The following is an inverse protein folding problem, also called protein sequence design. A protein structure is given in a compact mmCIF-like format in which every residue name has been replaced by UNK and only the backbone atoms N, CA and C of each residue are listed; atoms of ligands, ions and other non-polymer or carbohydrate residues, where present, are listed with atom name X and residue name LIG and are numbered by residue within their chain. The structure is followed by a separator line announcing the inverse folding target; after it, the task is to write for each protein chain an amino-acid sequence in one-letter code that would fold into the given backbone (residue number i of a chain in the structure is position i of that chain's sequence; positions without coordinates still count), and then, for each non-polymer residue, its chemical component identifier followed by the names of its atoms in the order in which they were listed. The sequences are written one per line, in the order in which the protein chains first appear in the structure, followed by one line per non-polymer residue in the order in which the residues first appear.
data_IF_926333281767
#
_entry.id   IF_926333281767
#
_cell.length_a   1.000
_cell.length_b   1.000
_cell.length_c   1.000
_cell.angle_alpha   90.00
_cell.angle_beta   90.00
_cell.angle_gamma   90.00
#
_symmetry.space_group_name_H-M   'P 1'
#
loop_
_entity.id
_entity.type
_entity.pdbx_description
1 polymer ?
#
# COMPACT_ATOMS: atom_id res chain seq x y z
N UNK A 1 -38.38 12.49 0.68
CA UNK A 1 -38.17 11.17 -0.61
C UNK A 1 -38.04 11.68 -2.41
N UNK A 2 -38.78 13.29 -2.49
CA UNK A 2 -38.44 13.34 -4.09
C UNK A 2 -37.27 13.71 -4.48
N UNK A 3 -36.63 14.38 -3.29
CA UNK A 3 -35.24 15.22 -3.24
C UNK A 3 -34.26 14.37 -3.53
N UNK A 4 -34.22 13.30 -2.92
CA UNK A 4 -33.62 12.24 -2.88
C UNK A 4 -33.03 11.53 -4.03
N UNK A 5 -34.24 11.24 -4.47
CA UNK A 5 -34.34 10.26 -5.74
C UNK A 5 -34.02 11.24 -7.02
N UNK A 6 -33.90 12.61 -6.61
CA UNK A 6 -33.23 13.77 -7.82
C UNK A 6 -31.79 13.81 -8.37
N UNK A 7 -31.55 14.04 -6.87
CA UNK A 7 -29.92 13.74 -6.49
C UNK A 7 -29.08 12.52 -6.80
N UNK A 8 -30.03 11.15 -6.64
CA UNK A 8 -29.39 10.11 -7.04
C UNK A 8 -29.38 10.26 -8.98
N UNK A 9 -30.62 10.76 -9.53
CA UNK A 9 -30.26 10.42 -10.63
C UNK A 9 -29.03 11.64 -11.85
N UNK A 10 -28.75 12.75 -10.93
CA UNK A 10 -27.79 13.52 -11.12
C UNK A 10 -26.45 12.94 -10.47
N UNK A 11 -26.18 12.31 -9.75
CA UNK A 11 -24.92 11.50 -9.51
C UNK A 11 -24.85 10.39 -10.45
N UNK A 12 -25.20 9.80 -10.98
CA UNK A 12 -25.79 8.56 -12.11
C UNK A 12 -25.35 9.36 -13.42
N UNK A 13 -25.71 10.47 -13.96
CA UNK A 13 -25.11 10.69 -15.18
C UNK A 13 -23.72 11.58 -15.40
N UNK A 14 -23.46 11.94 -13.94
CA UNK A 14 -22.21 12.46 -13.51
C UNK A 14 -20.77 11.33 -13.66
N UNK A 15 -21.81 10.11 -12.56
CA UNK A 15 -20.30 9.53 -13.13
C UNK A 15 -20.24 8.65 -14.23
N UNK A 16 -21.42 8.86 -15.70
CA UNK A 16 -21.03 8.26 -16.76
C UNK A 16 -20.59 9.34 -17.19
N UNK A 17 -20.76 10.77 -17.07
CA UNK A 17 -19.57 11.62 -17.88
C UNK A 17 -17.81 11.15 -17.20
N UNK A 18 -18.03 10.85 -16.16
CA UNK A 18 -16.53 10.70 -15.54
C UNK A 18 -15.68 9.38 -15.93
N UNK A 19 -16.93 8.24 -16.56
CA UNK A 19 -16.55 7.25 -17.02
C UNK A 19 -15.41 6.82 -17.64
N UNK A 20 -15.33 8.09 -19.07
CA UNK A 20 -14.52 7.92 -20.07
C UNK A 20 -13.24 8.56 -20.14
N UNK A 21 -13.29 8.84 -18.81
CA UNK A 21 -11.74 9.24 -18.50
C UNK A 21 -10.98 8.22 -17.71
N UNK A 22 -9.13 7.91 -17.64
CA UNK A 22 -8.84 7.43 -16.97
C UNK A 22 -7.86 8.13 -15.79
N UNK A 23 -7.76 7.66 -14.63
CA UNK A 23 -7.04 8.38 -13.75
C UNK A 23 -5.17 8.63 -14.43
N UNK A 24 -4.78 9.81 -14.02
CA UNK A 24 -3.51 9.60 -14.07
C UNK A 24 -2.40 9.01 -13.74
N UNK A 25 -1.63 8.18 -13.44
CA UNK A 25 -0.28 7.80 -12.81
C UNK A 25 0.74 8.67 -12.92
N UNK A 26 0.89 9.17 -10.96
CA UNK A 26 2.39 9.72 -11.52
C UNK A 26 3.35 8.95 -10.66
N UNK A 27 4.63 9.23 -10.93
CA UNK A 27 5.72 9.02 -10.16
C UNK A 27 6.31 9.69 -9.04
N UNK A 28 6.95 8.59 -8.15
CA UNK A 28 7.69 9.61 -7.30
C UNK A 28 8.28 10.79 -7.51
N UNK A 29 8.65 11.10 -8.45
CA UNK A 29 9.77 12.12 -9.02
C UNK A 29 9.20 13.54 -9.58
N UNK A 30 8.11 13.03 -10.03
CA UNK A 30 7.17 13.80 -10.73
C UNK A 30 6.20 14.53 -9.13
N UNK A 31 5.89 14.10 -8.23
CA UNK A 31 5.41 14.54 -6.88
C UNK A 31 6.63 15.60 -6.38
N UNK A 32 7.74 15.33 -6.14
CA UNK A 32 8.69 15.90 -6.01
C UNK A 32 9.24 16.97 -6.66
N UNK A 33 9.19 17.02 -8.17
CA UNK A 33 9.39 17.85 -9.09
C UNK A 33 8.35 19.33 -8.71
N UNK A 34 6.97 18.42 -8.75
CA UNK A 34 6.33 19.82 -8.90
C UNK A 34 5.84 19.91 -7.33
N UNK A 35 6.25 19.77 -6.37
CA UNK A 35 6.26 20.07 -4.86
C UNK A 35 7.76 21.44 -4.73
N UNK A 36 9.08 21.17 -4.95
CA UNK A 36 9.91 21.77 -5.44
C UNK A 36 9.61 23.33 -5.71
N UNK A 37 8.60 23.35 -6.86
CA UNK A 37 8.04 24.71 -7.54
C UNK A 37 6.54 24.44 -7.10
N UNK A 38 5.86 24.25 -6.21
CA UNK A 38 4.72 24.03 -6.16
C UNK A 38 3.78 25.39 -6.10
N UNK A 39 3.23 25.22 -6.65
CA UNK A 39 1.71 26.33 -7.19
C UNK A 39 0.34 25.50 -6.95
N UNK A 40 -0.39 26.28 -5.96
CA UNK A 40 -1.42 26.44 -5.24
C UNK A 40 -2.47 26.21 -6.27
N UNK A 41 -2.56 26.87 -7.32
CA UNK A 41 -3.51 27.19 -8.81
C UNK A 41 -3.30 25.80 -9.65
N UNK A 42 -1.99 25.36 -9.76
CA UNK A 42 -1.41 24.15 -10.54
C UNK A 42 -2.02 23.24 -10.18
N UNK A 43 -1.71 22.87 -8.72
CA UNK A 43 -2.46 21.51 -8.04
C UNK A 43 -3.79 21.36 -7.95
N UNK A 44 -4.62 22.32 -7.72
CA UNK A 44 -5.93 22.81 -7.54
C UNK A 44 -6.56 22.93 -9.01
N UNK A 45 -6.05 22.88 -10.51
CA UNK A 45 -6.41 22.61 -11.52
C UNK A 45 -6.10 21.30 -11.93
N UNK A 46 -5.66 20.87 -11.43
CA UNK A 46 -5.29 19.47 -11.75
C UNK A 46 -6.26 18.55 -11.08
N UNK A 47 -5.94 18.93 -9.63
CA UNK A 47 -7.08 17.69 -8.79
C UNK A 47 -8.33 17.94 -8.63
N UNK A 48 -9.16 19.04 -8.96
CA UNK A 48 -10.40 18.96 -9.58
C UNK A 48 -10.98 18.46 -10.78
N UNK A 49 -10.36 17.79 -11.63
CA UNK A 49 -10.15 17.37 -12.49
C UNK A 49 -9.84 15.52 -12.37
N UNK A 50 -8.71 15.47 -11.86
CA UNK A 50 -8.11 13.45 -11.32
C UNK A 50 -8.87 13.61 -10.43
N UNK A 51 -9.35 13.89 -9.14
CA UNK A 51 -10.03 13.69 -7.77
C UNK A 51 -11.42 12.91 -8.01
N UNK A 52 -12.22 13.69 -9.26
CA UNK A 52 -13.69 13.24 -9.43
C UNK A 52 -13.50 11.71 -10.17
N UNK A 53 -12.17 11.88 -11.16
CA UNK A 53 -11.70 10.24 -12.18
C UNK A 53 -12.08 9.17 -11.16
N UNK A 54 -10.98 9.37 -9.99
CA UNK A 54 -10.65 8.49 -9.27
C UNK A 54 -11.83 8.07 -8.17
N UNK A 55 -12.45 8.89 -7.83
CA UNK A 55 -13.54 9.10 -7.23
C UNK A 55 -14.38 8.23 -7.33
N UNK A 56 -14.73 8.59 -8.63
CA UNK A 56 -15.91 7.75 -9.47
C UNK A 56 -15.83 5.99 -9.29
N UNK A 57 -14.86 5.41 -9.55
CA UNK A 57 -13.33 4.29 -9.28
C UNK A 57 -14.43 3.55 -8.33
N UNK A 58 -14.24 4.44 -6.72
CA UNK A 58 -14.71 4.18 -5.47
C UNK A 58 -16.04 4.15 -5.69
N UNK A 59 -17.13 5.15 -6.07
CA UNK A 59 -18.57 5.14 -6.08
C UNK A 59 -19.53 3.97 -6.80
N UNK A 60 -18.45 3.37 -7.94
CA UNK A 60 -19.36 2.41 -9.13
C UNK A 60 -18.55 0.92 -7.65
N UNK A 61 -17.68 1.05 -7.32
CA UNK A 61 -17.12 -0.15 -6.51
C UNK A 61 -18.15 -0.34 -5.23
N UNK A 62 -18.30 0.48 -4.84
CA UNK A 62 -19.26 0.61 -3.73
C UNK A 62 -20.50 0.33 -3.60
N UNK A 63 -21.28 1.09 -4.71
CA UNK A 63 -22.36 0.27 -5.26
C UNK A 63 -22.99 -0.89 -5.60
N UNK A 64 -21.74 -1.47 -6.64
CA UNK A 64 -22.21 -2.76 -7.15
C UNK A 64 -21.85 -3.59 -5.98
N UNK A 65 -21.10 -3.77 -5.27
CA UNK A 65 -20.77 -4.36 -3.70
C UNK A 65 -21.98 -4.04 -2.52
N UNK A 66 -22.77 -2.99 -2.61
CA UNK A 66 -23.73 -2.67 -1.88
C UNK A 66 -24.89 -3.36 -1.86
N UNK A 67 -24.90 -3.89 -3.80
CA UNK A 67 -25.98 -4.77 -4.07
C UNK A 67 -25.46 -6.49 -3.39
N UNK A 68 -24.34 -6.95 -3.68
CA UNK A 68 -23.86 -7.76 -2.54
C UNK A 68 -23.53 -8.00 -1.03
N UNK A 69 -23.47 -6.93 -0.21
CA UNK A 69 -23.82 -6.27 0.85
C UNK A 69 -24.86 -6.26 1.39
N UNK A 70 -25.92 -5.96 0.59
CA UNK A 70 -27.72 -5.39 0.96
C UNK A 70 -27.85 -6.90 1.41
N UNK A 71 -27.71 -8.50 1.29
CA UNK A 71 -27.50 -9.11 1.89
C UNK A 71 -27.79 -9.30 3.75
N UNK A 72 -26.34 -8.29 3.73
CA UNK A 72 -26.06 -7.66 4.86
C UNK A 72 -26.70 -6.61 5.36
N UNK A 73 -27.58 -6.65 6.46
CA UNK A 73 -28.60 -6.02 7.13
C UNK A 73 -27.57 -4.28 7.83
N UNK A 74 -26.25 -4.14 7.38
CA UNK A 74 -25.46 -3.26 7.93
C UNK A 74 -25.33 -2.15 7.24
N UNK A 75 -25.93 -1.05 8.08
CA UNK A 75 -26.36 0.54 8.19
C UNK A 75 -24.51 0.94 7.99
N UNK A 76 -23.51 0.28 8.25
CA UNK A 76 -22.45 1.04 7.90
C UNK A 76 -21.56 0.84 6.58
N UNK A 77 -22.11 -0.08 5.66
CA UNK A 77 -21.48 -0.30 5.18
C UNK A 77 -22.57 0.83 3.45
N UNK A 78 -23.37 0.61 3.66
CA UNK A 78 -24.52 1.61 3.11
C UNK A 78 -24.23 3.44 3.74
N UNK A 79 -24.15 3.41 4.81
CA UNK A 79 -23.48 4.59 5.56
C UNK A 79 -22.08 5.40 4.73
N UNK A 80 -21.23 4.23 4.21
CA UNK A 80 -19.41 4.31 3.15
C UNK A 80 -20.12 4.95 2.22
N UNK A 81 -21.07 3.96 0.82
CA UNK A 81 -21.47 4.44 -0.12
C UNK A 81 -21.97 5.74 -0.07
N UNK A 82 -22.61 6.42 0.88
CA UNK A 82 -22.79 7.87 0.94
C UNK A 82 -21.98 8.77 1.49
N UNK A 83 -21.18 8.03 2.26
CA UNK A 83 -19.51 8.99 2.32
C UNK A 83 -19.26 9.34 1.04
N UNK A 84 -18.89 8.53 0.15
CA UNK A 84 -18.09 8.50 -1.11
C UNK A 84 -19.10 9.17 -2.19
N UNK A 85 -19.94 8.93 -2.31
CA UNK A 85 -20.77 10.10 -2.92
C UNK A 85 -21.17 11.44 -3.18
N UNK A 86 -21.09 11.99 -1.35
CA UNK A 86 -21.25 13.11 -0.98
C UNK A 86 -20.08 13.89 -1.14
N UNK A 87 -18.32 13.05 -1.22
CA UNK A 87 -17.19 13.72 -1.31
C UNK A 87 -17.26 13.71 -2.61
N UNK A 88 -18.13 12.83 -3.36
CA UNK A 88 -17.72 13.42 -4.88
C UNK A 88 -18.07 14.32 -5.27
N UNK A 89 -19.63 14.75 -4.96
CA UNK A 89 -20.46 15.72 -5.36
C UNK A 89 -19.70 17.16 -4.56
N UNK A 90 -19.16 16.94 -3.69
CA UNK A 90 -18.65 18.36 -2.59
C UNK A 90 -17.09 18.68 -3.88
N UNK A 91 -16.37 17.96 -3.94
CA UNK A 91 -15.45 18.18 -5.03
C UNK A 91 -15.86 18.86 -6.81
N UNK A 92 -16.98 17.90 -7.14
CA UNK A 92 -17.71 18.18 -8.37
C UNK A 92 -17.80 20.03 -8.56
N UNK A 93 -18.61 20.60 -7.00
CA UNK A 93 -18.81 21.92 -6.73
C UNK A 93 -18.03 22.81 -7.41
N UNK A 94 -16.44 22.47 -6.98
CA UNK A 94 -15.52 23.29 -7.86
C UNK A 94 -14.97 22.85 -9.05
N UNK A 95 -15.47 22.36 -9.66
CA UNK A 95 -15.76 21.89 -11.55
C UNK A 95 -15.31 23.03 -12.43
N UNK A 96 -16.09 24.16 -12.27
CA UNK A 96 -16.33 25.23 -13.01
C UNK A 96 -15.63 26.66 -12.04
N UNK A 97 -14.99 26.33 -11.01
CA UNK A 97 -14.57 27.62 -10.05
C UNK A 97 -13.09 28.44 -11.24
N UNK A 98 -13.09 29.53 -10.84
CA UNK A 98 -12.19 30.31 -12.00
C UNK A 98 -11.05 30.23 -11.34
N UNK A 99 -9.90 29.74 -11.68
CA UNK A 99 -8.69 29.62 -11.91
C UNK A 99 -7.80 30.65 -11.26
N UNK A 100 -8.60 31.73 -10.77
CA UNK A 100 -7.41 32.60 -10.53
C UNK A 100 -8.64 33.19 -8.49
N UNK A 101 -9.69 32.18 -8.52
CA UNK A 101 -10.15 33.00 -7.51
C UNK A 101 -9.54 31.97 -6.34
N UNK A 102 -8.87 32.96 -5.12
CA UNK A 102 -8.22 32.29 -3.94
C UNK A 102 -9.06 31.69 -2.81
N UNK A 103 -9.94 32.66 -2.78
CA UNK A 103 -11.35 31.85 -1.93
C UNK A 103 -11.58 30.76 -2.44
N UNK A 104 -11.90 30.49 -3.62
CA UNK A 104 -12.16 28.87 -4.23
C UNK A 104 -10.96 27.87 -3.88
N UNK A 105 -10.11 28.21 -4.09
CA UNK A 105 -8.58 27.44 -3.65
C UNK A 105 -8.43 26.86 -1.88
N UNK A 106 -8.83 27.96 -1.01
CA UNK A 106 -8.97 28.06 0.03
C UNK A 106 -9.71 27.14 0.98
N UNK A 107 -11.23 27.66 0.24
CA UNK A 107 -11.96 26.11 0.23
C UNK A 107 -12.38 24.98 -0.37
N UNK A 108 -11.33 24.51 -0.97
CA UNK A 108 -11.40 23.42 -1.43
C UNK A 108 -10.27 22.60 -0.57
N UNK A 109 -9.17 23.27 -0.58
CA UNK A 109 -8.18 22.89 0.35
C UNK A 109 -8.80 22.29 1.87
N UNK A 110 -9.92 23.22 2.56
CA UNK A 110 -11.00 23.20 3.48
C UNK A 110 -11.20 21.80 3.10
N UNK A 111 -11.89 21.56 2.15
CA UNK A 111 -12.77 20.36 1.90
C UNK A 111 -12.09 18.96 1.71
N UNK A 112 -10.88 19.46 0.99
CA UNK A 112 -10.20 18.13 1.13
C UNK A 112 -9.96 17.92 2.36
N UNK A 113 -9.37 18.68 3.64
CA UNK A 113 -9.19 18.31 4.70
C UNK A 113 -10.64 17.30 5.78
N UNK A 114 -12.20 18.56 5.23
CA UNK A 114 -12.86 17.82 5.66
C UNK A 114 -13.31 15.99 5.25
N UNK A 115 -13.18 15.75 3.97
CA UNK A 115 -13.45 14.83 3.30
C UNK A 115 -12.04 13.75 3.99
N UNK A 116 -10.76 14.43 3.90
CA UNK A 116 -9.84 13.01 4.22
C UNK A 116 -10.09 12.37 5.86
N UNK A 117 -10.16 13.47 6.81
CA UNK A 117 -11.27 13.05 8.34
C UNK A 117 -12.60 12.50 8.44
N UNK A 118 -13.44 12.84 7.75
CA UNK A 118 -14.62 11.71 7.13
C UNK A 118 -14.22 10.50 7.04
N UNK A 119 -13.18 10.11 5.67
CA UNK A 119 -13.20 8.99 5.72
C UNK A 119 -12.04 7.97 6.30
N UNK A 120 -11.55 8.39 8.02
CA UNK A 120 -10.40 7.72 8.71
C UNK A 120 -11.07 6.28 9.11
N UNK A 121 -12.12 6.17 9.36
CA UNK A 121 -12.20 5.12 9.40
C UNK A 121 -12.69 4.21 9.04
N UNK A 122 -12.38 3.95 7.50
CA UNK A 122 -13.15 3.43 6.10
C UNK A 122 -12.60 1.69 6.49
N UNK A 123 -11.38 1.96 7.02
CA UNK A 123 -10.74 0.27 6.59
C UNK A 123 -11.49 -0.59 8.16
N UNK A 124 -11.72 0.36 8.76
CA UNK A 124 -12.34 -0.61 10.16
C UNK A 124 -14.05 -1.08 9.77
N UNK A 125 -14.87 0.04 9.13
CA UNK A 125 -16.28 -0.20 9.15
C UNK A 125 -16.05 -1.15 7.78
N UNK A 126 -15.23 -1.06 6.94
CA UNK A 126 -15.30 -2.17 5.84
C UNK A 126 -14.98 -3.30 6.54
N UNK A 127 -13.87 -3.76 7.08
CA UNK A 127 -13.76 -5.06 7.69
C UNK A 127 -14.82 -5.70 8.61
N UNK A 128 -15.24 -4.90 9.32
CA UNK A 128 -16.50 -4.95 10.62
C UNK A 128 -17.98 -5.79 9.07
N UNK A 129 -18.35 -5.02 8.17
CA UNK A 129 -19.13 -5.71 7.28
C UNK A 129 -19.02 -6.30 6.86
N UNK A 130 -17.55 -6.80 6.30
CA UNK A 130 -17.15 -8.08 5.49
C UNK A 130 -17.30 -8.89 6.65
N UNK A 131 -17.04 -9.15 8.06
CA UNK A 131 -17.14 -10.07 8.88
C UNK A 131 -18.32 -10.30 9.11
N UNK A 132 -19.39 -9.13 9.35
CA UNK A 132 -20.51 -9.62 9.13
C UNK A 132 -21.48 -10.47 8.33
N UNK A 133 -20.93 -9.86 7.13
CA UNK A 133 -21.46 -10.68 5.71
C UNK A 133 -21.10 -12.04 6.13
N UNK A 134 -19.43 -12.55 6.35
CA UNK A 134 -19.39 -13.81 6.55
C UNK A 134 -19.94 -14.18 7.55
N UNK A 135 -20.23 -14.13 8.98
CA UNK A 135 -21.23 -14.20 10.27
C UNK A 135 -22.43 -14.88 9.78
N UNK A 136 -22.95 -13.76 8.68
CA UNK A 136 -24.52 -14.11 8.46
C UNK A 136 -25.08 -15.02 7.17
N UNK A 137 -23.78 -15.39 6.31
CA UNK A 137 -23.90 -15.93 5.04
C UNK A 137 -22.77 -16.96 4.97
N UNK A 138 -22.52 -18.18 4.80
CA UNK A 138 -21.22 -18.51 4.17
C UNK A 138 -21.06 -18.33 2.84
N UNK A 139 -20.27 -17.14 2.42
CA UNK A 139 -19.88 -16.82 1.30
C UNK A 139 -19.58 -18.35 -0.06
N UNK A 140 -19.77 -18.52 -0.92
CA UNK A 140 -19.45 -19.23 -1.57
C UNK A 140 -17.72 -19.01 -2.22
N UNK A 141 -16.84 -19.83 -2.94
CA UNK A 141 -16.12 -19.32 -3.18
C UNK A 141 -15.57 -18.54 -4.15
N UNK A 142 -16.97 -18.58 -5.22
CA UNK A 142 -16.84 -17.09 -5.95
C UNK A 142 -17.50 -15.58 -5.31
N UNK A 143 -18.29 -15.72 -4.37
CA UNK A 143 -18.25 -14.48 -3.55
C UNK A 143 -17.03 -13.94 -3.03
N UNK A 144 -16.52 -14.56 -2.44
CA UNK A 144 -15.04 -14.59 -1.41
C UNK A 144 -14.02 -13.77 -2.64
N UNK A 145 -13.49 -14.54 -3.52
CA UNK A 145 -12.82 -14.00 -4.59
C UNK A 145 -13.59 -12.96 -5.26
N UNK A 146 -14.91 -12.51 -5.24
CA UNK A 146 -15.39 -11.17 -5.57
C UNK A 146 -15.30 -10.43 -4.77
N UNK A 147 -15.32 -10.77 -3.50
CA UNK A 147 -14.78 -9.69 -1.88
C UNK A 147 -13.27 -9.10 -2.18
N UNK A 148 -12.36 -10.33 -2.32
CA UNK A 148 -10.71 -10.25 -2.48
C UNK A 148 -10.77 -9.18 -3.46
N UNK A 149 -11.28 -9.12 -4.96
CA UNK A 149 -11.06 -8.37 -6.13
C UNK A 149 -11.88 -6.62 -5.67
N UNK A 150 -12.54 -6.49 -5.13
CA UNK A 150 -13.24 -5.59 -5.23
C UNK A 150 -12.22 -4.53 -3.62
N UNK A 151 -12.08 -5.87 -2.47
CA UNK A 151 -11.44 -4.45 -1.66
C UNK A 151 -9.99 -4.36 -1.82
N UNK A 152 -9.31 -5.02 -2.68
CA UNK A 152 -7.82 -4.76 -3.41
C UNK A 152 -8.41 -3.43 -3.75
N UNK A 153 -9.09 -3.60 -5.16
CA UNK A 153 -9.33 -2.16 -5.61
C UNK A 153 -9.95 -1.23 -5.27
N UNK A 154 -10.72 -1.22 -4.07
CA UNK A 154 -11.22 -0.06 -3.31
C UNK A 154 -10.14 0.09 -2.63
N UNK A 155 -9.41 -0.44 -1.94
CA UNK A 155 -8.28 0.24 -1.42
C UNK A 155 -7.16 0.94 -2.00
N UNK A 156 -6.52 0.17 -3.12
CA UNK A 156 -5.54 0.77 -3.88
C UNK A 156 -6.13 2.39 -4.29
N UNK A 157 -7.13 2.04 -4.67
CA UNK A 157 -7.80 3.86 -4.97
C UNK A 157 -7.66 4.35 -4.13
N UNK A 158 -8.14 3.89 -2.78
CA UNK A 158 -8.25 4.42 -2.00
C UNK A 158 -6.81 5.43 -1.07
N UNK A 159 -6.10 4.54 -0.98
CA UNK A 159 -4.25 4.89 -1.20
C UNK A 159 -4.10 5.82 -1.96
N UNK A 160 -4.36 5.50 -3.37
CA UNK A 160 -4.29 7.14 -4.28
C UNK A 160 -4.69 8.38 -4.13
N UNK A 161 -5.77 8.03 -3.69
CA UNK A 161 -6.94 9.80 -3.29
C UNK A 161 -6.29 10.02 -1.81
N UNK A 162 -6.42 9.40 -1.30
CA UNK A 162 -5.12 10.15 0.26
C UNK A 162 -3.96 10.78 0.20
N UNK A 163 -3.07 10.23 -0.97
CA UNK A 163 -1.80 10.47 -1.36
C UNK A 163 -1.88 11.58 -1.92
N UNK A 164 -2.50 11.71 -3.20
CA UNK A 164 -3.07 13.23 -3.58
C UNK A 164 -3.38 14.18 -2.61
N UNK A 165 -4.56 13.81 -2.03
CA UNK A 165 -5.14 14.92 -0.97
C UNK A 165 -4.12 15.26 0.07
N UNK A 166 -3.25 14.54 1.20
CA UNK A 166 -2.31 14.69 1.57
C UNK A 166 -1.25 15.32 1.21
N UNK A 167 -0.47 14.91 -0.53
CA UNK A 167 0.11 16.09 -0.90
C UNK A 167 -0.35 17.42 -1.13
N UNK A 168 -1.36 17.54 -1.23
CA UNK A 168 -1.79 19.02 -1.58
C UNK A 168 -2.32 19.52 -0.52
N UNK A 169 -2.95 19.33 0.74
CA UNK A 169 -2.95 19.29 1.91
C UNK A 169 -1.69 19.88 3.01
N UNK A 170 -0.53 19.06 2.64
CA UNK A 170 0.69 20.03 3.12
C UNK A 170 1.56 20.49 2.97
N UNK A 171 1.44 20.59 1.42
CA UNK A 171 2.22 21.37 0.83
C UNK A 171 1.14 23.09 1.12
N UNK A 172 -0.21 23.14 0.97
CA UNK A 172 -1.17 24.32 1.01
C UNK A 172 -1.84 24.86 2.03
N UNK A 173 -2.09 23.51 3.29
CA UNK A 173 -2.91 23.59 4.14
C UNK A 173 -2.28 24.21 5.36
N UNK A 174 -3.01 25.15 6.28
CA UNK A 174 -2.28 25.90 7.33
C UNK A 174 -1.74 24.54 8.56
N UNK A 175 -1.43 23.26 8.16
CA UNK A 175 -1.03 22.66 8.69
C UNK A 175 0.84 22.56 9.58
N UNK A 176 1.11 23.65 10.34
CA UNK A 176 2.40 23.57 10.37
C UNK A 176 3.54 22.56 10.65
N UNK A 177 3.38 21.69 10.34
CA UNK A 177 4.28 20.68 10.23
C UNK A 177 5.18 20.09 8.76
N UNK A 178 5.23 20.71 8.41
CA UNK A 178 6.32 20.46 7.00
C UNK A 178 7.49 20.48 8.10
N UNK A 179 8.37 19.06 7.96
CA UNK A 179 10.06 18.94 8.27
C UNK A 179 10.42 19.79 6.90
N UNK A 180 11.56 20.53 7.33
CA UNK A 180 12.24 20.92 6.29
C UNK A 180 12.61 19.91 4.90
N UNK A 181 12.60 18.63 5.34
CA UNK A 181 13.04 17.82 4.02
C UNK A 181 12.16 17.11 3.34
N UNK A 182 10.70 17.24 4.04
CA UNK A 182 9.50 16.84 3.16
C UNK A 182 8.90 17.75 2.29
N UNK A 183 8.78 17.22 0.99
CA UNK A 183 7.66 17.92 -0.06
C UNK A 183 6.40 17.01 -0.18
N UNK A 184 5.61 17.45 0.84
CA UNK A 184 4.27 16.98 0.89
C UNK A 184 4.28 16.14 2.34
N UNK A 185 3.81 15.02 1.94
CA UNK A 185 4.04 13.74 2.10
C UNK A 185 5.59 12.83 1.80
N UNK A 186 6.16 13.35 1.20
CA UNK A 186 7.62 12.58 0.81
C UNK A 186 8.69 13.21 1.39
N UNK A 187 9.32 12.36 1.89
CA UNK A 187 10.73 12.72 2.43
C UNK A 187 11.95 12.22 0.98
N UNK A 188 12.86 12.76 0.41
CA UNK A 188 13.70 13.15 -0.63
C UNK A 188 14.43 12.62 0.83
N UNK A 189 14.86 11.98 1.47
CA UNK A 189 15.70 11.55 2.35
C UNK A 189 15.83 10.68 3.01
N UNK A 190 14.88 9.65 2.97
CA UNK A 190 14.08 8.68 3.91
C UNK A 190 15.19 7.96 4.14
N UNK A 191 15.22 8.14 5.40
CA UNK A 191 16.40 6.83 6.19
C UNK A 191 15.47 5.89 6.57
N UNK A 192 15.82 4.73 5.53
CA UNK A 192 14.94 3.04 5.79
C UNK A 192 15.14 2.67 7.31
N UNK A 193 16.45 2.57 7.37
CA UNK A 193 16.44 2.02 9.23
C UNK A 193 16.06 2.82 10.21
N UNK A 194 15.83 4.39 10.22
CA UNK A 194 15.37 5.50 11.13
C UNK A 194 13.47 4.64 11.04
N UNK A 195 12.87 4.36 9.84
CA UNK A 195 11.29 4.38 9.75
C UNK A 195 11.48 2.25 10.39
N UNK A 196 12.53 1.66 10.26
CA UNK A 196 12.54 0.34 10.70
C UNK A 196 12.41 -0.02 12.06
N UNK A 197 12.67 1.46 12.88
CA UNK A 197 13.32 1.29 14.58
C UNK A 197 12.40 2.07 14.71
N UNK A 198 11.78 3.07 14.56
CA UNK A 198 10.70 3.63 14.78
C UNK A 198 9.23 2.48 14.55
N UNK A 199 9.31 1.97 13.85
CA UNK A 199 7.96 0.63 13.97
C UNK A 199 7.81 -0.16 14.74
N UNK A 200 9.43 -0.34 14.68
CA UNK A 200 9.68 -1.81 15.50
C UNK A 200 9.17 -1.20 17.42
N UNK A 201 9.34 -0.04 17.29
CA UNK A 201 9.78 0.45 19.15
C UNK A 201 8.34 0.42 19.70
N UNK A 202 7.33 1.12 18.50
CA UNK A 202 5.58 1.05 18.71
C UNK A 202 5.35 -0.29 18.45
N UNK A 203 5.67 -1.25 17.76
CA UNK A 203 4.99 -2.70 17.42
C UNK A 203 5.66 -3.30 19.16
N UNK A 204 6.87 -2.80 19.35
CA UNK A 204 7.08 -3.85 20.91
C UNK A 204 6.50 -3.47 22.31
N UNK A 205 6.13 -1.47 21.96
CA UNK A 205 5.09 -1.61 22.81
C UNK A 205 3.87 -2.11 23.28
N UNK A 206 3.48 -2.16 22.15
CA UNK A 206 1.87 -2.91 21.68
C UNK A 206 2.21 -4.59 22.46
N UNK A 207 3.03 -5.33 21.97
CA UNK A 207 3.77 -6.46 22.07
C UNK A 207 3.38 -6.60 23.75
N UNK A 208 4.78 -5.80 24.28
CA UNK A 208 4.63 -5.43 26.07
C UNK A 208 3.45 -5.50 26.54
N UNK A 209 2.31 -4.91 25.98
CA UNK A 209 1.17 -4.50 26.63
C UNK A 209 0.39 -5.63 26.80
N UNK A 210 0.84 -6.46 25.63
CA UNK A 210 -0.30 -7.66 25.55
C UNK A 210 0.43 -8.87 26.18
N UNK A 211 1.55 -9.06 25.98
CA UNK A 211 2.76 -10.15 26.50
C UNK A 211 3.20 -9.97 27.77
N UNK A 212 3.25 -9.12 27.76
CA UNK A 212 4.46 -8.61 28.86
C UNK A 212 6.10 -8.83 28.42
N UNK A 213 6.01 -9.46 27.24
CA UNK A 213 7.51 -9.90 26.85
C UNK A 213 7.43 -9.64 25.23
N UNK A 214 8.99 -8.68 25.07
CA UNK A 214 8.63 -9.41 23.13
C UNK A 214 10.34 -9.63 22.81
N UNK A 215 10.55 -10.02 21.34
CA UNK A 215 11.82 -10.58 21.11
C UNK A 215 12.68 -9.50 20.59
N UNK A 216 13.87 -9.13 20.73
CA UNK A 216 15.26 -7.68 20.35
C UNK A 216 14.97 -7.90 19.04
N UNK A 217 15.26 -6.72 18.43
CA UNK A 217 15.77 -6.19 17.04
C UNK A 217 17.40 -6.35 16.29
N UNK A 218 17.84 -6.96 15.22
CA UNK A 218 18.78 -6.79 15.39
C UNK A 218 18.79 -6.40 13.63
N UNK A 219 19.78 -5.36 12.75
CA UNK A 219 19.47 -4.68 11.57
C UNK A 219 20.57 -4.40 11.33
N UNK A 220 20.50 -5.36 10.31
CA UNK A 220 22.11 -4.92 8.91
C UNK A 220 21.81 -4.33 7.68
N UNK A 221 22.68 -3.47 7.39
CA UNK A 221 22.59 -3.01 6.02
C UNK A 221 23.91 -2.74 5.00
N UNK A 222 23.15 -3.14 4.38
CA UNK A 222 24.16 -3.46 3.02
C UNK A 222 23.72 -2.38 1.61
N UNK A 223 24.40 -1.38 1.55
CA UNK A 223 24.62 -0.39 0.15
C UNK A 223 25.73 -0.88 -0.75
N UNK A 224 25.25 -1.42 -1.89
CA UNK A 224 25.95 -1.40 -3.20
C UNK A 224 26.40 -0.60 -3.57
N UNK A 225 25.61 0.70 -3.49
CA UNK A 225 25.84 2.25 -3.51
C UNK A 225 27.16 3.01 -3.36
N UNK A 226 26.61 3.17 -1.87
CA UNK A 226 27.49 3.99 -0.97
C UNK A 226 27.43 3.18 0.19
N UNK A 227 29.01 2.08 0.08
CA UNK A 227 29.29 1.15 1.57
C UNK A 227 29.45 1.90 2.72
N UNK A 228 29.05 1.90 3.95
CA UNK A 228 29.46 2.04 5.01
C UNK A 228 28.12 3.86 5.49
N UNK A 229 27.29 4.08 4.58
CA UNK A 229 26.00 5.37 4.45
C UNK A 229 25.31 4.91 4.36
N UNK A 230 24.50 5.37 5.76
CA UNK A 230 23.05 5.01 5.66
C UNK A 230 21.96 5.14 4.61
N UNK A 231 21.36 3.74 4.42
CA UNK A 231 20.39 3.73 3.31
C UNK A 231 19.20 4.64 3.46
N UNK A 232 19.32 5.82 2.08
CA UNK A 232 18.05 6.77 2.07
C UNK A 232 17.49 6.90 0.92
N UNK A 233 16.10 6.88 0.53
CA UNK A 233 15.57 6.91 -1.02
C UNK A 233 14.75 8.15 -0.99
N UNK A 234 14.18 8.29 -1.67
CA UNK A 234 12.61 9.15 -2.18
C UNK A 234 11.78 8.18 -1.58
N UNK A 235 11.08 8.54 -0.99
CA UNK A 235 9.87 7.24 -0.46
C UNK A 235 8.90 8.24 0.63
N UNK A 236 7.44 7.59 1.00
CA UNK A 236 6.55 8.07 1.60
C UNK A 236 6.99 7.19 2.96
N UNK A 237 7.48 8.05 3.98
CA UNK A 237 7.42 7.32 5.19
C UNK A 237 6.55 7.14 5.89
N UNK A 238 5.37 7.33 6.05
CA UNK A 238 4.17 6.56 6.62
C UNK A 238 3.79 5.45 5.85
N UNK A 239 3.79 5.33 4.67
CA UNK A 239 3.22 3.99 3.80
C UNK A 239 4.74 3.07 4.29
N UNK A 240 6.32 3.08 4.19
CA UNK A 240 7.20 2.34 4.59
C UNK A 240 6.79 2.31 6.40
N UNK A 241 6.25 2.96 7.35
CA UNK A 241 5.81 2.35 9.16
C UNK A 241 4.76 1.67 8.50
N UNK A 242 3.54 1.84 7.88
CA UNK A 242 2.72 1.32 7.82
C UNK A 242 2.83 -0.45 7.39
N UNK A 243 3.53 -0.93 6.63
CA UNK A 243 3.78 -1.71 5.85
C UNK A 243 5.22 -2.53 7.15
N UNK A 244 5.98 -2.26 7.89
CA UNK A 244 6.64 -2.47 8.97
C UNK A 244 5.94 -2.54 10.05
N UNK A 245 5.12 -1.69 10.62
CA UNK A 245 4.45 -1.82 11.81
C UNK A 245 3.46 -2.99 11.63
N UNK A 246 2.70 -3.53 10.76
CA UNK A 246 2.40 -4.68 10.63
C UNK A 246 3.07 -6.08 10.47
N UNK A 247 4.17 -5.67 9.57
CA UNK A 247 5.03 -6.80 9.88
C UNK A 247 5.29 -7.17 11.29
N UNK A 248 6.50 -5.82 11.71
CA UNK A 248 6.56 -6.37 13.15
C UNK A 248 5.41 -7.39 14.09
N UNK A 249 4.47 -6.23 14.09
CA UNK A 249 3.25 -6.92 15.04
C UNK A 249 3.38 -8.45 14.44
N UNK A 250 2.84 -9.02 13.55
CA UNK A 250 2.86 -10.38 13.28
C UNK A 250 3.86 -11.50 13.69
N UNK A 251 5.08 -10.78 12.94
CA UNK A 251 5.95 -11.15 13.91
C UNK A 251 6.44 -11.86 15.42
N UNK A 252 6.77 -10.26 15.92
CA UNK A 252 6.42 -10.44 17.75
C UNK A 252 5.17 -11.70 18.25
N UNK A 253 4.20 -11.72 17.77
CA UNK A 253 3.24 -12.61 17.99
C UNK A 253 3.95 -13.76 17.74
N UNK A 254 4.27 -14.40 16.77
CA UNK A 254 4.35 -15.83 16.46
C UNK A 254 5.74 -16.11 16.92
N UNK A 255 6.73 -15.04 17.40
CA UNK A 255 7.76 -15.41 18.46
C UNK A 255 7.63 -15.70 19.60
N UNK A 256 6.29 -15.15 20.03
CA UNK A 256 6.25 -14.69 21.79
C UNK A 256 5.26 -16.35 21.87
N UNK A 257 4.25 -16.48 21.09
CA UNK A 257 3.54 -17.62 21.04
C UNK A 257 4.10 -19.22 20.80
N UNK A 258 4.85 -19.05 20.16
CA UNK A 258 5.73 -20.33 19.79
C UNK A 258 6.98 -20.59 20.68
N UNK A 259 7.28 -19.90 21.51
CA UNK A 259 8.32 -19.83 22.32
C UNK A 259 7.55 -19.83 23.97
N UNK A 260 6.60 -19.78 24.14
CA UNK A 260 5.62 -19.23 25.06
C UNK A 260 6.06 -17.96 25.53
N UNK A 261 4.66 -17.35 26.61
CA UNK A 261 4.35 -15.99 27.03
C UNK A 261 5.58 -15.97 28.27
N UNK A 262 5.72 -17.05 28.98
CA UNK A 262 6.72 -17.43 30.35
C UNK A 262 7.83 -16.94 29.66
N UNK A 263 8.45 -16.86 28.70
CA UNK A 263 9.77 -16.79 28.51
C UNK A 263 10.23 -15.46 28.45
N UNK A 264 11.61 -14.88 29.26
CA UNK A 264 11.80 -13.55 29.39
C UNK A 264 12.06 -12.82 27.85
N UNK A 265 12.57 -12.02 27.89
CA UNK A 265 13.00 -10.59 26.78
C UNK A 265 13.63 -11.41 25.81
N UNK A 266 15.05 -11.71 27.04
CA UNK A 266 16.39 -11.60 26.63
C UNK A 266 16.50 -13.24 25.91
N UNK A 267 15.91 -14.38 26.31
CA UNK A 267 15.76 -15.40 26.04
C UNK A 267 15.13 -15.81 24.49
N UNK A 268 14.32 -15.16 24.10
CA UNK A 268 13.60 -15.49 22.59
C UNK A 268 14.05 -14.88 21.63
N UNK A 269 14.32 -15.46 20.70
CA UNK A 269 15.00 -15.42 19.47
C UNK A 269 14.61 -13.76 18.82
N UNK A 270 16.02 -12.95 18.80
CA UNK A 270 15.80 -11.64 17.88
C UNK A 270 15.07 -11.77 16.95
N UNK A 271 14.12 -11.02 16.33
CA UNK A 271 13.54 -10.35 14.60
C UNK A 271 15.24 -9.59 14.18
N UNK A 272 15.32 -10.09 12.78
CA UNK A 272 16.65 -9.83 12.13
C UNK A 272 15.76 -8.94 11.61
N UNK A 273 16.51 -7.70 10.90
CA UNK A 273 15.89 -7.52 9.64
C UNK A 273 17.30 -6.54 8.88
N UNK A 274 17.22 -7.05 7.35
CA UNK A 274 18.31 -6.94 6.53
C UNK A 274 17.68 -6.19 5.66
N UNK A 275 18.79 -4.76 5.55
CA UNK A 275 17.97 -3.66 4.53
C UNK A 275 19.12 -3.34 3.66
N UNK A 276 19.15 -4.28 2.07
CA UNK A 276 19.72 -4.12 1.08
C UNK A 276 19.59 -3.44 -0.12
N UNK A 277 20.08 -2.53 -0.89
CA UNK A 277 19.86 -1.12 -1.28
C UNK A 277 20.79 -1.67 -2.61
N UNK A 278 20.38 -2.32 -3.77
CA UNK A 278 20.87 -2.11 -5.04
C UNK A 278 20.91 -0.91 -5.83
N UNK A 279 21.49 -1.07 -7.35
CA UNK A 279 20.57 0.14 -8.08
C UNK A 279 19.28 0.50 -8.51
N UNK A 280 18.56 -0.58 -9.26
CA UNK A 280 17.52 -0.63 -9.13
C UNK A 280 16.00 -0.46 -8.00
N UNK A 281 16.72 -1.48 -6.52
CA UNK A 281 15.82 -1.54 -5.87
C UNK A 281 16.17 -1.78 -4.43
N UNK A 282 15.74 -1.58 -3.72
CA UNK A 282 15.35 -1.49 -2.31
C UNK A 282 14.51 -2.77 -1.89
N UNK A 283 15.05 -3.34 -1.02
CA UNK A 283 14.93 -4.46 -0.56
C UNK A 283 14.84 -4.35 1.29
N UNK A 284 14.44 -4.82 2.07
CA UNK A 284 14.12 -4.75 3.37
C UNK A 284 13.42 -6.59 3.53
N UNK A 285 14.13 -7.27 4.33
CA UNK A 285 14.10 -8.53 4.79
C UNK A 285 13.98 -8.54 6.18
N UNK A 286 12.65 -8.58 6.77
CA UNK A 286 12.48 -9.25 8.12
C UNK A 286 12.21 -10.79 8.21
N UNK A 287 13.26 -11.20 9.46
CA UNK A 287 13.12 -12.85 9.26
C UNK A 287 12.55 -12.95 11.05
N UNK A 288 11.84 -13.59 11.33
CA UNK A 288 11.31 -14.53 12.70
C UNK A 288 11.78 -15.89 12.52
N UNK A 289 11.86 -16.15 13.87
CA UNK A 289 12.18 -17.84 14.50
C UNK A 289 10.24 -17.93 15.10
N UNK A 290 9.14 -18.30 14.64
CA UNK A 290 8.18 -17.76 14.84
C UNK A 290 7.75 -18.88 14.99
N UNK A 291 8.28 -20.21 14.79
CA UNK A 291 7.67 -21.40 14.26
C UNK A 291 7.15 -21.81 12.90
N UNK A 292 7.20 -20.64 11.97
CA UNK A 292 6.93 -20.50 10.29
C UNK A 292 5.50 -21.09 9.96
N UNK A 293 4.84 -21.25 9.20
CA UNK A 293 3.65 -21.28 8.62
C UNK A 293 3.35 -22.44 7.64
N UNK A 294 2.43 -23.49 7.32
CA UNK A 294 2.31 -24.31 6.68
C UNK A 294 2.14 -24.30 5.59
N UNK A 295 2.76 -24.79 4.28
CA UNK A 295 2.57 -24.41 3.25
C UNK A 295 0.80 -24.25 2.84
N UNK A 296 -0.23 -25.13 3.18
CA UNK A 296 -1.40 -25.04 2.67
C UNK A 296 -1.82 -23.39 3.11
N UNK A 297 -1.36 -22.96 4.00
CA UNK A 297 -1.83 -21.77 4.54
C UNK A 297 -1.43 -20.59 4.00
N UNK A 298 -0.15 -20.20 3.32
CA UNK A 298 0.40 -19.47 2.31
C UNK A 298 -0.31 -18.85 1.43
N UNK A 299 -1.31 -19.45 0.39
CA UNK A 299 -2.08 -18.30 -0.18
C UNK A 299 -3.16 -17.96 -0.24
N UNK A 300 -3.40 -18.00 1.42
CA UNK A 300 -4.29 -17.18 1.77
C UNK A 300 -4.25 -16.33 2.83
N UNK A 301 -2.58 -16.30 3.24
CA UNK A 301 -2.13 -14.84 3.90
C UNK A 301 -2.33 -13.19 3.54
N UNK A 302 -2.82 -13.48 2.19
CA UNK A 302 -2.71 -12.34 1.46
C UNK A 302 -4.65 -11.96 0.93
N UNK A 303 -5.04 -12.70 1.79
CA UNK A 303 -6.79 -12.57 1.45
C UNK A 303 -7.11 -11.87 2.82
N UNK A 304 -8.06 -11.17 2.77
CA UNK A 304 -8.71 -10.58 3.55
C UNK A 304 -9.53 -11.17 4.49
N UNK A 305 -9.54 -10.86 6.03
CA UNK A 305 -10.15 -11.47 6.91
C UNK A 305 -9.35 -12.80 7.08
N UNK A 306 -8.28 -13.38 6.66
CA UNK A 306 -7.52 -14.46 6.66
C UNK A 306 -6.57 -14.28 7.99
N UNK A 307 -6.92 -14.45 9.72
CA UNK A 307 -6.50 -14.60 10.83
C UNK A 307 -6.52 -15.63 11.57
N UNK A 308 -5.38 -15.96 12.06
CA UNK A 308 -4.97 -16.94 13.24
C UNK A 308 -5.61 -16.47 14.81
N UNK A 309 -5.24 -15.06 14.72
CA UNK A 309 -5.94 -14.28 15.89
C UNK A 309 -6.84 -14.40 16.44
N UNK A 310 -6.80 -13.91 17.74
CA UNK A 310 -8.29 -14.12 18.19
C UNK A 310 -9.18 -13.15 17.81
N UNK A 311 -10.52 -13.65 17.60
CA UNK A 311 -11.24 -12.37 17.17
C UNK A 311 -11.52 -11.03 18.03
N UNK A 312 -11.23 -9.70 17.77
CA UNK A 312 -11.77 -8.89 18.82
C UNK A 312 -13.05 -9.05 19.66
N UNK A 313 -13.04 -9.20 20.47
CA UNK A 313 -14.20 -9.64 21.19
C UNK A 313 -15.35 -8.19 21.17
N UNK A 314 -16.42 -7.86 20.89
CA UNK A 314 -16.69 -6.89 21.04
C UNK A 314 -17.52 -6.02 21.85
N UNK A 315 -17.24 -6.54 23.13
CA UNK A 315 -16.89 -6.19 24.34
C UNK A 315 -16.27 -5.72 25.19
N UNK A 316 -14.87 -6.08 24.25
CA UNK A 316 -13.53 -5.39 24.93
C UNK A 316 -13.01 -4.03 25.04
N UNK A 317 -13.54 -3.42 26.05
CA UNK A 317 -13.39 -1.90 26.20
C UNK A 317 -12.08 -0.94 26.37
N UNK A 318 -10.65 -2.20 26.43
CA UNK A 318 -9.80 -1.65 26.91
C UNK A 318 -8.30 -1.89 26.36
N UNK A 319 -8.12 -3.16 25.33
CA UNK A 319 -7.12 -3.38 24.69
C UNK A 319 -7.43 -3.64 22.98
N UNK A 320 -6.96 -2.84 21.81
CA UNK A 320 -6.66 -2.70 21.09
C UNK A 320 -6.44 -4.40 20.54
N UNK A 321 -6.19 -4.94 19.50
CA UNK A 321 -6.07 -6.40 19.50
C UNK A 321 -4.20 -6.37 18.89
N UNK A 322 -3.57 -6.52 19.27
CA UNK A 322 -2.53 -6.72 18.52
C UNK A 322 -2.25 -6.90 17.18
N UNK A 323 -3.57 -8.10 16.69
CA UNK A 323 -3.45 -8.46 15.77
C UNK A 323 -5.18 -8.92 15.75
N UNK A 324 -6.07 -9.18 14.74
CA UNK A 324 -7.15 -9.59 14.41
C UNK A 324 -7.96 -9.45 12.97
N UNK A 325 -7.95 -8.45 12.77
CA UNK A 325 -9.16 -8.07 11.48
C UNK A 325 -8.45 -8.75 10.19
N UNK A 326 -7.40 -9.10 9.88
CA UNK A 326 -7.03 -10.35 8.72
C UNK A 326 -6.84 -9.43 7.73
N UNK A 327 -6.28 -7.73 8.18
CA UNK A 327 -6.06 -6.84 6.67
C UNK A 327 -4.72 -6.58 6.57
N UNK A 328 -4.01 -6.72 7.77
CA UNK A 328 -2.64 -6.28 7.70
C UNK A 328 -1.99 -6.25 6.60
N UNK A 329 -1.20 -8.10 6.08
CA UNK A 329 -0.46 -7.89 5.15
C UNK A 329 -1.48 -7.69 4.11
N UNK A 330 -2.77 -7.87 3.66
CA UNK A 330 -3.72 -7.13 2.33
C UNK A 330 -3.10 -6.14 2.15
N UNK A 331 -3.07 -4.85 2.93
CA UNK A 331 -3.05 -3.91 2.80
C UNK A 331 -1.39 -3.10 2.57
N UNK A 332 -0.56 -4.06 3.66
CA UNK A 332 0.86 -3.87 3.28
C UNK A 332 1.16 -4.07 2.24
N UNK A 333 0.81 -4.94 1.22
CA UNK A 333 1.31 -5.73 0.00
C UNK A 333 0.50 -4.36 -1.06
N UNK A 334 -0.75 -4.32 -0.24
CA UNK A 334 -1.16 -2.96 -1.91
C UNK A 334 -0.09 -1.59 -1.35
N UNK A 335 0.21 -1.17 -0.16
CA UNK A 335 1.53 0.23 0.09
C UNK A 335 2.57 -0.14 -0.67
N UNK A 336 3.11 -1.40 -0.96
CA UNK A 336 4.25 -1.92 -1.19
C UNK A 336 4.23 -1.76 -2.74
N UNK A 337 2.85 -2.41 -3.64
CA UNK A 337 2.57 -2.12 -5.53
C UNK A 337 1.99 -0.91 -5.28
N UNK A 338 1.65 0.11 -4.64
CA UNK A 338 1.46 1.16 -5.36
C UNK A 338 2.12 1.84 -6.00
N UNK A 339 3.71 2.34 -5.24
CA UNK A 339 4.79 2.63 -6.22
C UNK A 339 5.31 1.53 -7.06
N UNK A 340 4.79 0.29 -7.29
CA UNK A 340 5.59 -1.06 -8.09
C UNK A 340 6.49 -1.67 -7.16
N UNK A 341 6.28 -1.64 -6.02
CA UNK A 341 7.08 -2.73 -5.08
C UNK A 341 6.12 -3.60 -4.95
N UNK A 342 6.36 -4.57 -4.28
CA UNK A 342 6.00 -5.74 -3.84
C UNK A 342 6.04 -5.96 -1.93
N UNK A 343 5.80 -6.84 -1.78
CA UNK A 343 5.31 -7.77 -0.29
C UNK A 343 5.45 -9.74 -0.87
N UNK A 344 6.25 -10.08 -0.01
CA UNK A 344 5.81 -11.70 -0.47
C UNK A 344 6.87 -12.05 1.06
N UNK A 345 5.94 -13.47 1.22
CA UNK A 345 6.44 -13.72 2.59
C UNK A 345 6.82 -15.54 2.00
N UNK A 346 7.98 -15.89 2.49
CA UNK A 346 8.79 -17.51 2.64
C UNK A 346 8.70 -17.67 3.74
N UNK A 347 8.02 -18.94 4.50
CA UNK A 347 7.77 -19.36 5.76
C UNK A 347 8.35 -21.27 5.34
N UNK A 348 9.14 -21.54 6.56
CA UNK A 348 9.60 -22.46 6.70
C UNK A 348 8.79 -23.51 7.98
N UNK A 349 8.13 -24.07 7.64
CA UNK A 349 7.51 -24.80 9.27
C UNK A 349 8.48 -25.38 9.99
N UNK A 350 7.86 -24.95 11.04
CA UNK A 350 8.62 -25.60 12.30
C UNK A 350 9.70 -24.98 12.66
N UNK A 351 10.24 -23.50 11.54
CA UNK A 351 11.42 -22.91 11.84
C UNK A 351 11.23 -21.13 12.25
N UNK A 352 10.43 -20.80 10.81
CA UNK A 352 9.90 -19.61 11.55
C UNK A 352 9.81 -18.54 9.48
N UNK A 353 9.24 -17.62 9.46
CA UNK A 353 9.15 -16.61 8.63
C UNK A 353 9.91 -15.72 8.23
N UNK A 354 10.50 -15.60 6.85
CA UNK A 354 10.74 -14.56 5.93
C UNK A 354 9.91 -13.32 5.36
N UNK A 355 9.98 -12.13 5.83
CA UNK A 355 9.26 -11.26 5.29
C UNK A 355 9.78 -9.93 3.91
N UNK A 356 9.88 -10.21 2.78
CA UNK A 356 10.27 -9.50 1.75
C UNK A 356 9.38 -8.35 1.10
N UNK A 357 9.30 -6.78 1.81
CA UNK A 357 9.56 -5.57 1.09
C UNK A 357 10.45 -5.02 -0.12
N UNK A 358 10.12 -5.13 -1.52
CA UNK A 358 10.74 -4.48 -2.65
C UNK A 358 10.00 -3.10 -2.60
N UNK A 359 11.01 -2.84 -3.03
CA UNK A 359 10.68 -1.12 -3.20
C UNK A 359 11.22 -0.37 -4.27
N UNK A 360 11.33 0.89 -5.29
CA UNK A 360 12.03 1.25 -5.97
C UNK A 360 12.40 2.25 -5.86
N UNK A 361 14.31 1.94 -5.58
CA UNK A 361 15.38 2.81 -5.12
C UNK A 361 15.41 4.21 -6.28
N UNK A 362 14.90 4.04 -7.40
CA UNK A 362 14.42 5.62 -8.13
C UNK A 362 13.79 5.93 -8.03
N UNK A 363 13.56 7.05 -7.71
CA UNK A 363 12.11 8.13 -8.03
C UNK A 363 11.53 7.77 -9.22
N UNK A 364 12.24 7.95 -10.58
CA UNK A 364 11.48 8.02 -11.97
C UNK A 364 10.47 6.82 -12.35
N UNK A 365 11.00 6.03 -11.47
CA UNK A 365 10.42 4.13 -11.50
C UNK A 365 9.17 3.94 -10.86
N UNK A 366 9.60 4.80 -9.60
CA UNK A 366 8.67 4.73 -8.78
C UNK A 366 6.94 5.31 -9.09
N UNK A 367 6.45 4.62 -10.03
CA UNK A 367 5.20 5.26 -10.03
C UNK A 367 4.17 4.56 -9.72
N UNK A 368 2.62 5.59 -9.86
CA UNK A 368 1.57 4.75 -9.12
C UNK A 368 1.18 3.54 -10.05
N UNK A 369 0.63 2.60 -9.12
CA UNK A 369 -0.26 1.84 -9.88
C UNK A 369 -1.80 1.49 -9.32
N UNK A 370 -2.77 2.15 -10.32
CA UNK A 370 -4.16 2.87 -10.07
C UNK A 370 -4.86 1.51 -11.05
N UNK A 371 -5.85 1.25 -10.01
CA UNK A 371 -7.17 0.41 -10.26
C UNK A 371 -7.57 0.87 -11.92
N UNK A 372 -7.94 -0.15 -12.64
CA UNK A 372 -8.77 0.19 -14.35
C UNK A 372 -10.05 -0.51 -13.32
N UNK A 373 -11.18 -0.28 -13.45
CA UNK A 373 -12.51 -0.80 -13.30
C UNK A 373 -13.23 -0.30 -14.67
N UNK A 374 -13.59 -1.74 -15.30
CA UNK A 374 -14.04 -2.01 -16.39
C UNK A 374 -15.05 -3.32 -16.33
N UNK A 375 -16.56 -3.43 -16.63
CA UNK A 375 -16.78 -5.06 -16.62
C UNK A 375 -16.55 -6.22 -16.76
N UNK A 376 -15.73 -5.82 -18.08
CA UNK A 376 -15.15 -7.03 -18.82
C UNK A 376 -13.60 -7.33 -17.89
N UNK A 377 -12.67 -6.26 -17.15
CA UNK A 377 -12.07 -6.77 -16.06
C UNK A 377 -12.52 -8.11 -15.25
N UNK A 378 -13.29 -7.50 -14.47
CA UNK A 378 -14.27 -8.26 -13.93
C UNK A 378 -14.98 -9.39 -13.91
N UNK A 379 -15.17 -9.91 -14.98
CA UNK A 379 -15.72 -11.04 -15.75
C UNK A 379 -13.91 -12.10 -15.55
N UNK A 380 -13.04 -11.18 -16.11
CA UNK A 380 -12.31 -12.04 -16.34
C UNK A 380 -10.46 -12.48 -15.07
N UNK A 381 -11.16 -11.79 -14.07
CA UNK A 381 -10.64 -11.80 -12.84
C UNK A 381 -10.56 -13.37 -12.31
N UNK A 382 -11.76 -14.12 -12.66
CA UNK A 382 -11.78 -15.19 -12.30
C UNK A 382 -11.39 -16.58 -12.89
N UNK A 383 -10.76 -16.00 -14.21
CA UNK A 383 -9.58 -16.94 -14.81
C UNK A 383 -8.23 -16.51 -14.84
N UNK A 384 -7.33 -15.53 -14.41
CA UNK A 384 -6.11 -15.42 -14.53
C UNK A 384 -5.73 -14.76 -13.16
N UNK A 385 -4.71 -15.42 -12.92
CA UNK A 385 -4.22 -14.82 -11.68
C UNK A 385 -2.56 -14.31 -12.21
N UNK A 386 -2.80 -12.90 -12.37
CA UNK A 386 -2.20 -12.06 -13.08
C UNK A 386 -2.38 -11.32 -14.18
N UNK A 387 -3.77 -11.34 -14.30
CA UNK A 387 -4.44 -10.18 -15.28
C UNK A 387 -4.22 -9.10 -15.10
N UNK A 388 -4.03 -7.88 -16.06
CA UNK A 388 -3.63 -6.54 -15.86
C UNK A 388 -4.17 -5.88 -15.71
N UNK A 389 -5.14 -5.69 -14.80
CA UNK A 389 -6.36 -5.06 -14.34
C UNK A 389 -5.38 -3.94 -13.36
N UNK A 390 -4.15 -3.31 -13.37
CA UNK A 390 -3.68 -2.78 -12.70
C UNK A 390 -2.92 -1.30 -14.46
N UNK A 391 -3.56 0.07 -14.27
CA UNK A 391 -2.75 0.91 -14.86
C UNK A 391 -1.46 1.52 -14.21
N UNK A 392 -0.29 1.04 -15.05
CA UNK A 392 0.62 1.51 -14.88
C UNK A 392 1.09 2.58 -16.03
N UNK A 393 2.03 3.44 -16.09
CA UNK A 393 2.66 4.17 -17.42
C UNK A 393 3.06 2.70 -18.36
N UNK A 394 3.00 2.90 -19.59
CA UNK A 394 4.41 1.74 -20.26
C UNK A 394 5.67 2.18 -19.74
N UNK A 395 6.01 0.85 -19.49
CA UNK A 395 7.80 1.23 -19.57
C UNK A 395 8.35 1.85 -20.83
N UNK A 396 9.09 2.97 -20.41
CA UNK A 396 9.79 3.05 -21.49
C UNK A 396 9.99 2.35 -22.41
N UNK A 397 10.14 2.50 -23.56
CA UNK A 397 10.23 0.93 -24.50
C UNK A 397 11.72 1.41 -24.42
N UNK A 398 12.29 0.28 -24.46
CA UNK A 398 14.14 -0.17 -24.70
C UNK A 398 14.77 0.87 -25.90
N UNK A 399 15.34 1.83 -25.31
CA UNK A 399 15.70 2.52 -25.98
C UNK A 399 16.41 1.56 -27.26
N UNK A 400 16.11 1.56 -28.60
CA UNK A 400 16.32 1.53 -29.91
C UNK A 400 17.98 0.94 -30.00
N UNK A 401 18.47 0.00 -29.90
CA UNK A 401 20.32 0.50 -29.84
C UNK A 401 20.20 1.17 -31.21
N UNK A 402 21.28 2.62 -30.74
CA UNK A 402 21.71 3.04 -31.37
C UNK A 402 22.80 2.50 -32.76
N UNK A 403 22.30 2.66 -33.94
CA UNK A 403 23.62 2.19 -34.97
C UNK A 403 24.79 2.38 -34.37
N UNK A 404 25.52 2.99 -33.85
CA UNK A 404 26.94 3.20 -33.13
C UNK A 404 27.17 2.29 -32.74
N UNK A 405 26.27 1.79 -31.17
CA UNK A 405 26.72 0.63 -30.71
C UNK A 405 27.74 -0.07 -31.06
N UNK A 406 27.52 -0.88 -32.37
CA UNK A 406 27.90 -2.09 -32.51
C UNK A 406 29.62 -2.18 -32.93
N UNK A 407 30.13 -0.89 -32.99
CA UNK A 407 31.30 -0.60 -33.26
C UNK A 407 32.82 -0.78 -32.11
N UNK A 408 32.52 -1.18 -30.94
CA UNK A 408 32.79 -0.77 -29.59
C UNK A 408 33.20 -2.11 -28.30
N UNK A 409 32.85 -3.15 -29.13
CA UNK A 409 33.15 -4.83 -28.58
C UNK A 409 34.29 -5.23 -28.54
N UNK A 410 35.30 -4.56 -29.31
CA UNK A 410 36.69 -5.09 -29.21
C UNK A 410 37.65 -5.09 -28.28
N UNK A 411 37.18 -3.71 -27.16
CA UNK A 411 38.32 -3.52 -26.42
C UNK A 411 38.07 -3.38 -25.29
N UNK A 412 37.51 -4.49 -24.53
CA UNK A 412 37.01 -4.65 -22.92
C UNK A 412 38.51 -5.92 -22.50
N UNK A 413 38.67 -4.80 -21.60
CA UNK A 413 40.29 -5.45 -20.73
C UNK A 413 39.91 -7.00 -20.11
N UNK A 414 40.72 -7.58 -20.53
CA UNK A 414 40.71 -9.13 -20.12
C UNK A 414 40.46 -9.96 -18.75
N UNK A 415 40.04 -8.68 -17.65
CA UNK A 415 39.85 -8.95 -16.37
C UNK A 415 38.62 -8.85 -15.99
N UNK A 416 37.67 -8.91 -17.01
CA UNK A 416 36.10 -9.53 -16.93
C UNK A 416 36.00 -10.84 -17.62
N UNK A 417 36.81 -11.33 -18.29
CA UNK A 417 36.45 -12.62 -18.72
C UNK A 417 36.91 -13.60 -17.35
N UNK A 418 38.14 -13.76 -16.18
CA UNK A 418 38.15 -14.46 -15.50
C UNK A 418 37.34 -14.31 -14.33
N UNK A 419 36.25 -13.53 -13.97
CA UNK A 419 35.12 -13.50 -13.03
C UNK A 419 33.90 -14.54 -13.75
N UNK A 420 33.73 -14.67 -15.14
CA UNK A 420 32.53 -15.56 -16.00
C UNK A 420 33.13 -17.09 -15.62
N UNK A 421 34.58 -17.18 -15.78
CA UNK A 421 35.22 -18.83 -15.21
C UNK A 421 34.88 -18.87 -13.91
N UNK A 422 35.18 -18.33 -12.64
CA UNK A 422 34.49 -18.64 -11.56
C UNK A 422 33.18 -18.81 -11.07
N UNK A 423 32.56 -18.20 -11.86
CA UNK A 423 31.00 -18.71 -11.91
C UNK A 423 30.65 -20.04 -12.06
N UNK A 424 31.39 -20.11 -13.72
CA UNK A 424 30.73 -21.43 -14.00
C UNK A 424 31.95 -22.95 -13.27
N UNK A 425 32.94 -22.68 -12.72
CA UNK A 425 33.12 -23.59 -11.66
C UNK A 425 32.52 -23.94 -10.42
N UNK A 426 31.98 -22.46 -9.96
CA UNK A 426 30.54 -22.67 -8.62
C UNK A 426 29.73 -23.86 -9.23
N UNK A 427 28.84 -23.54 -10.08
CA UNK A 427 28.05 -24.56 -10.78
C UNK A 427 28.26 -25.70 -10.94
N UNK A 428 29.31 -26.31 -11.18
CA UNK A 428 29.99 -27.63 -11.36
C UNK A 428 30.09 -28.37 -10.32
N UNK A 429 30.71 -27.87 -8.80
CA UNK A 429 30.96 -28.61 -8.24
C UNK A 429 29.79 -28.50 -7.15
N UNK A 430 28.30 -28.70 -7.14
CA UNK A 430 26.89 -28.84 -6.73
C UNK A 430 26.40 -29.95 -7.68
N UNK A 431 26.84 -29.85 -8.74
CA UNK A 431 26.20 -31.14 -9.34
C UNK A 431 26.68 -32.81 -9.34
N UNK A 432 27.74 -32.32 -8.18
CA UNK A 432 27.74 -34.20 -8.17
C UNK A 432 28.01 -34.19 -6.81
N UNK A 433 26.68 -33.70 -5.60
CA UNK A 433 26.99 -34.69 -4.44
C UNK A 433 25.34 -34.89 -4.27
#
# INVERSE_FOLDING_TARGET
MRITTRLLKDIGKMLDKYSRFHPSPLSIKQFIDFGENACEKTSFLFLRKELPVRWRISCILTSQYALLLSLCRHEGVVMKRLLYERSFEEILEFENAGSDDQKAMTKFCEALIKIRNRHSNVVQTMAQGVIELKESHEPDPKTEHSIQYFLDRFYMNRISIRMLINQHTSLFGNENNTHPRHIGSIDRNCNVASIVEDAYENAKFLCDQYYLTSPGLIVEQCDVIAPNAAICIDYVPSHLYHMLFELFKNSMRAVVEYHGTDTESNDLPPLNVLIARGREDLTIKLSDKGGGIPRSCTELLFQYMYSTAPQPSASGLNSAPLAGYGYGLPLSRLYARYFRGDLILTSCEGYGTDALIYLKALSNEANEMLPVFNKTSSKHYSSAVGASDWIAPPAPAPAAPSPQGLRHISNLPLNVAKQSVLARKFSQQYKNK
#
